data_IF_816235758148
#
_entry.id   IF_816235758148
#
_cell.length_a   1.000
_cell.length_b   1.000
_cell.length_c   1.000
_cell.angle_alpha   90.00
_cell.angle_beta   90.00
_cell.angle_gamma   90.00
#
_symmetry.space_group_name_H-M   'P 1'
#
loop_
_entity.id
_entity.type
_entity.pdbx_description
1 polymer ?
#
# COMPACT_ATOMS: atom_id res chain seq x y z
N UNK A 1 23.82 -16.34 7.25
CA UNK A 1 22.95 -16.10 8.83
C UNK A 1 21.59 -15.63 8.25
N UNK A 2 20.60 -16.01 9.21
CA UNK A 2 19.56 -15.98 9.17
C UNK A 2 19.10 -14.31 9.63
N UNK A 3 17.65 -13.85 8.65
CA UNK A 3 17.42 -12.40 8.97
C UNK A 3 17.09 -12.17 10.63
N UNK A 4 16.67 -12.72 11.17
CA UNK A 4 16.88 -12.69 12.95
C UNK A 4 18.29 -12.54 13.52
N UNK A 5 19.44 -13.62 13.12
CA UNK A 5 20.67 -12.82 13.40
C UNK A 5 21.10 -11.69 13.07
N UNK A 6 21.12 -11.51 11.74
CA UNK A 6 21.57 -10.23 11.16
C UNK A 6 21.24 -8.86 11.74
N UNK A 7 20.16 -8.50 12.12
CA UNK A 7 19.26 -7.45 13.32
C UNK A 7 19.66 -7.69 14.48
N UNK A 8 19.74 -9.02 15.04
CA UNK A 8 20.07 -9.38 16.68
C UNK A 8 22.26 -8.37 16.45
N UNK A 9 22.61 -8.91 15.66
CA UNK A 9 24.21 -8.11 15.53
C UNK A 9 23.84 -6.95 15.41
N UNK A 10 23.34 -6.29 14.32
CA UNK A 10 23.18 -4.91 14.39
C UNK A 10 22.68 -3.74 15.74
N UNK A 11 22.20 -4.65 15.93
CA UNK A 11 21.27 -3.99 17.42
C UNK A 11 22.49 -3.56 18.69
N UNK A 12 23.20 -5.19 18.79
CA UNK A 12 23.82 -5.38 19.69
C UNK A 12 25.15 -4.63 19.39
N UNK A 13 25.54 -3.99 17.82
CA UNK A 13 26.71 -3.71 18.01
C UNK A 13 26.32 -1.84 18.26
N UNK A 14 25.08 -1.85 17.73
CA UNK A 14 24.56 0.13 18.17
C UNK A 14 24.75 -0.02 19.66
N UNK A 15 24.17 -1.08 20.50
CA UNK A 15 24.03 -0.75 21.83
C UNK A 15 25.30 -0.82 22.45
N UNK A 16 26.47 -1.70 22.01
CA UNK A 16 27.61 -1.71 22.23
C UNK A 16 28.72 -0.27 22.19
N UNK A 17 28.08 0.28 21.14
CA UNK A 17 28.64 1.74 20.23
C UNK A 17 27.91 2.65 21.14
N UNK A 18 26.82 2.72 22.17
CA UNK A 18 26.11 4.01 22.79
C UNK A 18 25.12 4.42 21.79
N UNK A 19 25.09 4.09 20.73
CA UNK A 19 24.28 4.80 19.59
C UNK A 19 22.71 4.21 19.14
N UNK A 20 21.97 4.81 18.45
CA UNK A 20 20.74 4.04 17.89
C UNK A 20 21.39 3.33 17.12
N UNK A 21 19.92 2.50 16.70
CA UNK A 21 19.89 1.61 16.03
C UNK A 21 20.05 2.45 14.45
N UNK A 22 19.22 3.29 13.82
CA UNK A 22 19.23 3.62 12.80
C UNK A 22 20.70 4.98 12.42
N UNK A 23 21.30 5.17 13.74
CA UNK A 23 22.25 5.51 13.35
C UNK A 23 23.29 4.85 12.92
N UNK A 24 23.54 4.00 13.71
CA UNK A 24 23.98 2.56 12.83
C UNK A 24 24.09 2.23 11.85
N UNK A 25 22.80 1.99 11.25
CA UNK A 25 22.48 1.57 9.97
C UNK A 25 23.18 2.52 9.17
N UNK A 26 22.77 3.87 9.49
CA UNK A 26 23.39 4.99 8.34
C UNK A 26 24.70 5.07 8.33
N UNK A 27 25.46 5.22 9.20
CA UNK A 27 27.06 4.48 9.25
C UNK A 27 27.31 3.44 8.81
N UNK A 28 27.04 2.32 8.67
CA UNK A 28 27.40 0.92 7.77
C UNK A 28 26.56 1.25 6.36
N UNK A 29 26.15 2.12 6.20
CA UNK A 29 25.38 2.64 4.34
C UNK A 29 26.33 3.71 3.96
N UNK A 30 26.54 4.91 4.19
CA UNK A 30 26.76 5.95 3.90
C UNK A 30 28.64 5.96 4.60
N UNK A 31 28.77 5.29 5.07
CA UNK A 31 30.04 5.69 5.81
C UNK A 31 30.10 6.62 6.76
N UNK A 32 30.89 6.55 7.95
CA UNK A 32 31.55 7.24 9.36
C UNK A 32 32.25 8.29 8.72
N UNK A 33 31.34 9.72 9.02
CA UNK A 33 31.67 11.08 8.63
C UNK A 33 30.52 11.44 7.46
N UNK A 34 29.95 10.34 6.83
CA UNK A 34 29.47 10.75 5.30
C UNK A 34 27.57 10.68 5.84
N UNK A 35 27.24 10.77 6.74
CA UNK A 35 25.95 10.22 7.10
C UNK A 35 25.32 11.48 6.96
N UNK A 36 23.70 11.20 6.48
CA UNK A 36 23.04 12.77 6.69
C UNK A 36 22.92 13.64 8.08
N UNK A 37 23.60 14.82 7.91
CA UNK A 37 23.11 16.06 8.79
C UNK A 37 21.50 15.79 9.44
N UNK A 38 20.40 15.20 8.35
CA UNK A 38 18.94 15.33 9.09
C UNK A 38 18.48 13.66 8.34
N UNK A 39 17.87 13.15 9.24
CA UNK A 39 16.59 12.29 9.27
C UNK A 39 16.02 12.42 8.79
N UNK A 40 14.81 11.53 7.49
CA UNK A 40 13.77 11.96 7.30
C UNK A 40 12.71 10.73 8.31
N UNK A 41 11.48 11.01 8.66
CA UNK A 41 11.06 9.73 8.99
C UNK A 41 10.17 9.62 7.44
N UNK A 42 9.19 8.60 7.44
CA UNK A 42 8.70 7.57 6.36
C UNK A 42 7.53 8.31 6.66
N UNK A 43 6.92 8.33 5.16
CA UNK A 43 5.51 8.95 5.05
C UNK A 43 4.80 7.37 5.47
N UNK A 44 3.71 7.57 6.05
CA UNK A 44 3.11 5.94 6.29
C UNK A 44 2.04 5.78 5.16
N UNK A 45 1.88 4.63 5.08
CA UNK A 45 0.57 4.35 4.44
C UNK A 45 0.17 3.37 5.71
N UNK A 46 -1.00 3.33 6.14
CA UNK A 46 -1.97 2.95 7.23
C UNK A 46 -2.95 2.01 6.59
N UNK A 47 -2.80 0.85 6.55
CA UNK A 47 -4.21 -0.33 6.39
C UNK A 47 -5.26 0.52 7.17
N UNK A 48 -5.99 0.50 6.63
CA UNK A 48 -7.59 0.70 7.69
C UNK A 48 -8.40 0.09 7.13
N UNK A 49 -8.96 -0.81 5.70
CA UNK A 49 -9.68 -1.90 5.09
C UNK A 49 -8.86 -2.94 4.61
N UNK A 50 -9.73 -3.86 5.33
CA UNK A 50 -9.51 -5.15 4.01
C UNK A 50 -10.31 -5.80 3.25
N UNK A 51 -9.42 -6.60 2.01
CA UNK A 51 -9.89 -7.88 1.53
C UNK A 51 -9.19 -8.78 1.10
N UNK A 52 -9.37 -9.20 -0.09
CA UNK A 52 -8.91 -10.37 -0.46
C UNK A 52 -8.55 -11.33 0.45
N UNK A 53 -7.37 -11.88 0.71
CA UNK A 53 -7.06 -13.00 1.54
C UNK A 53 -7.20 -12.89 3.05
N UNK A 54 -7.29 -11.28 3.17
CA UNK A 54 -7.34 -11.20 5.00
C UNK A 54 -8.63 -10.98 5.41
N UNK A 55 -9.79 -10.97 4.38
CA UNK A 55 -11.09 -11.02 4.80
C UNK A 55 -12.33 -11.54 3.22
N UNK A 56 -12.58 -12.64 4.34
CA UNK A 56 -13.62 -13.56 3.80
C UNK A 56 -14.79 -13.41 3.02
N UNK A 57 -14.90 -12.14 2.15
CA UNK A 57 -16.00 -11.20 1.77
C UNK A 57 -15.48 -11.56 0.47
N UNK A 58 -15.78 -10.32 -0.71
CA UNK A 58 -16.25 -10.36 -2.19
C UNK A 58 -15.22 -9.41 -2.57
N UNK A 59 -14.32 -8.31 -1.68
CA UNK A 59 -13.30 -7.72 -2.02
C UNK A 59 -12.88 -8.39 -2.37
N UNK A 60 -11.87 -7.99 -3.51
CA UNK A 60 -10.94 -8.62 -4.54
C UNK A 60 -9.30 -8.28 -3.60
N UNK A 61 -9.26 -6.78 -4.15
CA UNK A 61 -8.33 -6.10 -3.18
C UNK A 61 -7.97 -6.41 -1.93
N UNK A 62 -7.22 -6.53 -1.36
CA UNK A 62 -6.51 -6.84 -0.12
C UNK A 62 -6.49 -5.73 0.95
N UNK A 63 -5.89 -4.88 0.55
CA UNK A 63 -6.11 -3.41 1.40
C UNK A 63 -6.14 -1.92 0.71
N UNK A 64 -6.34 -1.49 1.11
CA UNK A 64 -7.25 0.35 1.42
C UNK A 64 -6.68 0.79 2.50
N UNK A 65 -5.27 1.78 1.91
CA UNK A 65 -4.71 2.29 3.23
C UNK A 65 -4.75 3.63 3.01
N UNK A 66 -4.69 4.38 4.08
CA UNK A 66 -4.33 6.18 3.99
C UNK A 66 -2.91 6.45 4.59
N UNK A 67 -2.65 7.52 3.40
CA UNK A 67 -1.13 7.78 3.90
C UNK A 67 -1.54 9.66 3.60
N UNK A 68 -1.65 10.23 4.95
CA UNK A 68 -1.68 11.81 5.18
C UNK A 68 -0.83 12.62 4.56
N UNK A 69 -0.98 13.88 4.25
CA UNK A 69 -0.14 14.98 3.34
C UNK A 69 1.50 15.13 4.06
N UNK A 70 2.44 15.37 4.14
CA UNK A 70 4.07 15.78 4.12
C UNK A 70 3.61 17.17 4.78
N UNK A 71 2.56 18.18 4.39
CA UNK A 71 2.43 19.37 5.19
C UNK A 71 2.17 19.01 7.29
N UNK A 72 1.77 17.75 7.13
CA UNK A 72 1.70 17.09 8.46
C UNK A 72 2.69 17.06 9.17
N UNK A 73 3.16 17.63 10.17
CA UNK A 73 3.86 16.76 11.12
C UNK A 73 3.96 15.38 11.44
N UNK A 74 4.67 14.48 11.57
CA UNK A 74 4.52 12.83 11.96
C UNK A 74 3.86 12.74 12.92
N UNK A 75 3.68 13.47 13.96
CA UNK A 75 2.42 12.88 15.14
C UNK A 75 0.66 13.63 14.65
N UNK A 76 1.02 14.69 14.00
CA UNK A 76 -0.21 14.80 13.12
C UNK A 76 -1.23 13.61 12.13
N UNK A 77 0.13 13.56 11.53
CA UNK A 77 -0.21 12.46 10.10
C UNK A 77 -1.04 11.01 11.06
N UNK A 78 -0.51 10.77 12.44
CA UNK A 78 -0.73 9.43 13.01
C UNK A 78 -2.24 9.84 13.60
N UNK A 79 -2.30 11.50 13.93
CA UNK A 79 -3.84 11.82 14.15
C UNK A 79 -4.39 11.63 13.00
N UNK A 80 -4.71 12.78 12.63
CA UNK A 80 -5.65 12.49 11.13
C UNK A 80 -6.13 11.06 10.64
N UNK A 81 -4.74 9.82 10.44
CA UNK A 81 -5.25 8.34 10.45
C UNK A 81 -6.03 8.06 11.53
N UNK A 82 -5.89 8.09 12.63
CA UNK A 82 -7.04 7.69 14.15
C UNK A 82 -7.78 8.30 13.63
N UNK A 83 -8.32 9.48 13.44
CA UNK A 83 -9.50 10.61 13.11
C UNK A 83 -10.58 9.85 12.67
N UNK A 84 -9.98 9.18 10.89
CA UNK A 84 -10.40 9.13 9.68
C UNK A 84 -11.11 7.80 9.82
N UNK A 85 -10.04 6.68 10.68
CA UNK A 85 -10.46 5.66 11.11
C UNK A 85 -11.39 5.30 11.73
N UNK A 86 -11.71 6.24 13.15
CA UNK A 86 -12.81 6.34 13.82
C UNK A 86 -14.11 6.10 13.00
N UNK A 87 -13.74 7.57 12.11
CA UNK A 87 -15.42 7.51 11.22
C UNK A 87 -15.17 6.15 10.72
N UNK A 88 -14.91 5.58 9.89
CA UNK A 88 -15.02 5.02 8.95
C UNK A 88 -15.68 3.65 9.60
N UNK A 89 -15.65 2.63 10.69
CA UNK A 89 -15.45 2.36 11.85
C UNK A 89 -17.29 2.22 12.29
N UNK A 90 -17.69 3.77 12.69
CA UNK A 90 -18.72 4.28 12.59
C UNK A 90 -19.89 4.14 11.68
N UNK A 91 -19.11 4.38 10.12
CA UNK A 91 -19.77 4.19 8.86
C UNK A 91 -20.09 3.18 8.44
N UNK A 92 -18.92 2.32 8.92
CA UNK A 92 -19.28 0.70 8.43
C UNK A 92 -20.64 0.28 9.65
N UNK A 93 -20.58 0.50 10.81
CA UNK A 93 -21.55 0.03 11.34
C UNK A 93 -22.92 0.72 10.98
N UNK A 94 -23.30 1.86 10.73
CA UNK A 94 -24.31 2.69 10.23
C UNK A 94 -24.69 2.14 9.25
N UNK A 95 -24.06 1.50 7.89
CA UNK A 95 -24.27 1.06 6.81
C UNK A 95 -24.88 -0.29 6.18
N UNK A 96 -23.81 -1.34 7.01
CA UNK A 96 -23.83 -2.38 6.80
C UNK A 96 -24.31 -2.83 8.35
N UNK A 97 -23.50 -3.12 9.40
CA UNK A 97 -23.75 -3.76 10.68
C UNK A 97 -22.87 -3.83 11.85
N UNK A 98 -22.96 -4.31 12.94
CA UNK A 98 -22.04 -3.98 13.91
C UNK A 98 -20.77 -4.89 13.83
N UNK A 99 -21.06 -5.81 12.78
CA UNK A 99 -19.97 -6.88 12.34
C UNK A 99 -19.21 -6.06 11.26
N UNK A 100 -19.60 -5.62 11.14
CA UNK A 100 -18.73 -4.79 9.74
C UNK A 100 -17.12 -3.88 10.30
N UNK A 101 -16.85 -3.74 11.57
CA UNK A 101 -15.95 -3.30 12.44
C UNK A 101 -14.58 -4.35 12.95
N UNK A 102 -14.90 -5.87 12.45
CA UNK A 102 -14.30 -6.56 12.79
C UNK A 102 -13.04 -6.12 11.92
N UNK A 103 -11.86 -6.72 12.86
CA UNK A 103 -10.31 -6.50 12.27
C UNK A 103 -10.12 -7.45 11.44
N UNK A 104 -9.23 -7.18 10.41
CA UNK A 104 -8.23 -8.08 9.68
C UNK A 104 -7.04 -8.43 10.63
N UNK A 105 -6.10 -8.93 10.16
CA UNK A 105 -4.88 -9.31 10.66
C UNK A 105 -3.80 -8.18 10.86
N UNK A 106 -4.15 -7.50 10.12
CA UNK A 106 -3.23 -5.80 9.84
C UNK A 106 -3.82 -4.62 10.78
N UNK A 107 -5.43 -4.83 11.42
CA UNK A 107 -5.88 -4.14 11.98
C UNK A 107 -6.92 -3.25 11.44
N UNK A 108 -6.65 -3.00 10.00
CA UNK A 108 -8.03 -2.67 9.63
C UNK A 108 -9.18 -3.54 9.43
N UNK A 109 -10.45 -2.94 9.13
CA UNK A 109 -11.90 -3.45 9.04
C UNK A 109 -11.81 -4.32 7.99
N UNK A 110 -12.35 -5.37 8.48
CA UNK A 110 -12.96 -6.55 7.59
C UNK A 110 -14.35 -6.07 6.56
N UNK A 111 -14.72 -5.29 6.54
CA UNK A 111 -16.41 -5.30 6.12
C UNK A 111 -16.56 -6.42 5.05
N UNK A 112 -18.07 -7.29 4.51
CA UNK A 112 -18.58 -7.74 3.78
C UNK A 112 -19.01 -6.31 2.01
N UNK A 113 -17.65 -6.31 1.64
CA UNK A 113 -18.32 -5.49 0.95
C UNK A 113 -17.95 -6.33 -0.70
N UNK A 114 -18.42 -5.41 -1.90
CA UNK A 114 -19.09 -6.15 -3.44
C UNK A 114 -17.93 -5.43 -3.66
N UNK A 115 -17.48 -4.18 -3.98
CA UNK A 115 -16.28 -3.71 -5.07
C UNK A 115 -15.58 -2.90 -3.97
N UNK A 116 -14.57 -2.20 -5.08
CA UNK A 116 -13.63 -1.19 -5.25
C UNK A 116 -13.95 0.10 -4.46
N UNK A 117 -14.80 0.16 -5.46
CA UNK A 117 -15.35 1.48 -5.62
C UNK A 117 -16.39 1.87 -3.91
N UNK A 118 -17.12 0.64 -3.39
CA UNK A 118 -17.88 0.81 -2.36
C UNK A 118 -16.88 1.10 -1.60
N UNK A 119 -15.55 0.46 -1.55
CA UNK A 119 -14.96 0.56 0.01
C UNK A 119 -13.93 1.90 -0.41
N UNK A 120 -13.90 2.73 -1.42
CA UNK A 120 -13.48 3.99 -1.71
C UNK A 120 -14.27 4.93 -1.16
N UNK A 121 -15.31 4.84 -2.00
CA UNK A 121 -16.75 5.79 -1.32
C UNK A 121 -16.46 6.31 0.25
N UNK A 122 -16.56 4.71 1.15
CA UNK A 122 -16.85 4.67 2.21
C UNK A 122 -15.46 5.52 2.72
N UNK A 123 -14.30 5.59 2.60
CA UNK A 123 -12.80 5.58 2.99
C UNK A 123 -13.37 7.26 2.67
N UNK A 124 -13.40 7.86 1.46
CA UNK A 124 -13.31 9.44 1.30
C UNK A 124 -14.42 9.94 2.11
N UNK A 125 -15.76 9.42 2.30
CA UNK A 125 -16.66 10.21 2.91
C UNK A 125 -16.18 10.30 4.88
N UNK A 126 -15.62 9.31 5.31
CA UNK A 126 -14.44 8.87 6.42
C UNK A 126 -13.81 10.25 6.50
N UNK A 127 -13.02 10.10 5.68
CA UNK A 127 -11.96 11.33 5.39
C UNK A 127 -12.66 12.49 5.71
N UNK A 128 -14.06 12.84 4.68
CA UNK A 128 -14.47 14.20 4.86
C UNK A 128 -15.49 14.27 6.09
N UNK A 129 -15.85 13.72 6.73
CA UNK A 129 -16.48 13.59 7.97
C UNK A 129 -15.27 13.59 9.42
N UNK A 130 -14.14 13.25 8.87
CA UNK A 130 -13.07 13.56 9.75
C UNK A 130 -12.63 15.19 9.93
N UNK A 131 -13.03 15.56 8.77
CA UNK A 131 -12.73 17.37 8.66
C UNK A 131 -11.42 17.11 7.99
N UNK A 132 -11.17 15.98 6.74
CA UNK A 132 -10.01 16.28 5.80
C UNK A 132 -10.50 16.50 4.52
N UNK A 133 -9.66 17.20 3.81
CA UNK A 133 -9.42 17.29 2.27
C UNK A 133 -9.42 15.95 1.55
N UNK A 134 -9.90 15.20 0.53
CA UNK A 134 -9.05 14.17 -0.29
C UNK A 134 -8.31 14.77 -1.31
N UNK A 135 -7.25 14.00 -1.32
CA UNK A 135 -6.06 13.93 -2.24
C UNK A 135 -5.49 15.50 -1.79
N UNK A 136 -5.88 15.90 -0.78
CA UNK A 136 -4.78 17.21 -0.29
C UNK A 136 -4.56 16.85 1.26
N UNK A 137 -5.37 16.85 1.57
CA UNK A 137 -4.80 16.67 3.29
C UNK A 137 -4.48 15.32 3.31
N UNK A 138 -5.57 13.90 2.79
CA UNK A 138 -5.53 12.78 3.06
C UNK A 138 -5.03 11.86 1.42
N UNK A 139 -4.61 10.89 0.90
CA UNK A 139 -4.23 10.39 -0.04
C UNK A 139 -4.48 8.67 0.50
N UNK A 140 -4.67 7.98 -0.58
CA UNK A 140 -4.85 6.12 -0.84
C UNK A 140 -3.38 5.63 -1.26
N UNK A 141 -3.51 4.61 -0.69
CA UNK A 141 -2.57 3.62 -1.12
C UNK A 141 -3.35 2.56 -1.47
N UNK A 142 -3.57 1.46 -2.04
CA UNK A 142 -3.95 0.23 -3.03
C UNK A 142 -2.84 -0.68 -2.42
N UNK A 143 -3.15 -2.13 -1.89
CA UNK A 143 -2.20 -3.44 -2.15
C UNK A 143 -3.62 -4.55 -2.84
N UNK A 144 -3.71 -4.64 -4.22
CA UNK A 144 -3.91 -5.53 -4.92
C UNK A 144 -4.14 -6.72 -4.75
N UNK A 145 -2.51 -7.21 -4.50
CA UNK A 145 -2.23 -8.62 -3.92
C UNK A 145 -2.85 -9.91 -5.13
N UNK A 146 -2.31 -8.83 -6.94
CA UNK A 146 -3.67 -9.40 -7.94
C UNK A 146 -3.37 -10.61 -8.26
N UNK A 147 -2.39 -11.34 -8.06
CA UNK A 147 -1.78 -12.75 -7.95
C UNK A 147 -2.89 -13.70 -7.29
N UNK A 148 -3.37 -13.01 -6.47
CA UNK A 148 -4.34 -14.05 -6.01
C UNK A 148 -6.01 -14.26 -6.33
N UNK A 149 -5.91 -13.21 -7.22
CA UNK A 149 -7.43 -13.25 -8.00
C UNK A 149 -7.33 -13.31 -9.73
N UNK A 150 -5.72 -14.09 -9.73
CA UNK A 150 -5.74 -14.15 -10.87
C UNK A 150 -5.46 -16.03 -11.30
N UNK A 151 -6.65 -15.80 -12.56
CA UNK A 151 -7.01 -16.99 -13.12
C UNK A 151 -6.68 -17.30 -14.03
N UNK A 152 -5.90 -18.65 -14.50
CA UNK A 152 -5.66 -18.62 -16.41
C UNK A 152 -5.60 -17.65 -17.43
N UNK A 153 -4.80 -16.55 -17.06
CA UNK A 153 -4.65 -15.57 -18.04
C UNK A 153 -5.45 -14.18 -18.04
N UNK A 154 -6.44 -14.03 -16.60
CA UNK A 154 -7.39 -13.27 -16.39
C UNK A 154 -7.54 -12.83 -15.11
N UNK A 155 -7.59 -11.93 -14.38
CA UNK A 155 -8.26 -11.27 -13.45
C UNK A 155 -9.52 -11.32 -12.95
N UNK A 156 -9.83 -11.96 -11.66
CA UNK A 156 -11.48 -12.09 -11.20
C UNK A 156 -11.59 -10.85 -9.89
N UNK A 157 -11.59 -10.16 -10.74
CA UNK A 157 -11.55 -8.49 -10.15
C UNK A 157 -12.39 -8.23 -8.87
N UNK A 158 -13.51 -8.92 -9.52
CA UNK A 158 -15.29 -9.05 -8.65
C UNK A 158 -15.78 -10.28 -9.00
N UNK A 159 -16.99 -11.13 -8.07
CA UNK A 159 -17.19 -12.17 -8.19
C UNK A 159 -17.67 -12.19 -9.81
N UNK A 160 -17.23 -13.09 -10.47
CA UNK A 160 -17.78 -13.44 -11.44
C UNK A 160 -17.04 -13.14 -12.35
N UNK A 161 -16.28 -11.42 -12.47
CA UNK A 161 -16.42 -10.87 -13.80
C UNK A 161 -14.18 -10.74 -13.66
N UNK A 162 -14.39 -11.01 -14.89
CA UNK A 162 -12.95 -11.77 -15.63
C UNK A 162 -12.39 -10.53 -16.54
N UNK A 163 -11.44 -9.56 -16.17
CA UNK A 163 -10.29 -9.07 -16.96
C UNK A 163 -9.30 -9.61 -17.69
N UNK A 164 -8.61 -9.22 -18.77
CA UNK A 164 -7.81 -9.73 -19.31
C UNK A 164 -6.67 -8.48 -19.01
N UNK A 165 -5.34 -8.16 -18.93
CA UNK A 165 -4.69 -7.38 -18.53
C UNK A 165 -4.69 -6.26 -18.98
N UNK A 166 -4.85 -6.39 -20.12
CA UNK A 166 -5.67 -4.45 -21.21
C UNK A 166 -6.96 -4.04 -20.74
N UNK A 167 -7.46 -5.35 -20.17
CA UNK A 167 -9.20 -4.85 -19.56
C UNK A 167 -9.13 -4.33 -17.96
N UNK A 168 -7.98 -5.14 -17.25
CA UNK A 168 -7.47 -3.99 -15.88
C UNK A 168 -6.99 -3.27 -15.92
N UNK A 169 -5.64 -2.98 -16.98
CA UNK A 169 -5.31 -1.61 -16.91
C UNK A 169 -6.48 -0.20 -17.36
N UNK A 170 -7.78 -0.54 -18.29
CA UNK A 170 -8.53 0.14 -18.49
C UNK A 170 -9.46 0.25 -16.60
N UNK A 171 -9.98 -0.78 -15.96
CA UNK A 171 -10.24 -1.00 -15.07
C UNK A 171 -9.55 0.21 -13.73
N UNK A 172 -8.23 0.15 -13.47
CA UNK A 172 -7.64 0.95 -12.75
C UNK A 172 -7.57 2.57 -13.28
N UNK A 173 -7.10 2.54 -14.43
CA UNK A 173 -7.47 3.95 -15.02
C UNK A 173 -8.47 4.94 -14.78
N UNK A 174 -9.73 3.86 -14.52
CA UNK A 174 -11.08 4.67 -14.20
C UNK A 174 -10.50 4.84 -12.84
N UNK A 175 -10.39 3.69 -12.53
CA UNK A 175 -10.20 4.20 -10.30
C UNK A 175 -9.63 5.17 -9.85
N UNK A 176 -8.38 5.37 -10.81
CA UNK A 176 -7.04 6.25 -10.50
C UNK A 176 -7.75 8.22 -10.59
N UNK A 177 -8.75 7.60 -12.01
CA UNK A 177 -9.39 9.05 -12.22
C UNK A 177 -10.38 9.44 -11.69
N UNK A 178 -11.14 8.04 -11.31
CA UNK A 178 -12.52 8.25 -10.67
C UNK A 178 -12.23 8.75 -8.85
N UNK A 179 -10.95 8.31 -8.58
CA UNK A 179 -10.64 8.93 -7.23
C UNK A 179 -9.11 9.02 -6.86
N UNK A 180 -8.88 10.60 -7.05
CA UNK A 180 -7.76 11.03 -7.47
C UNK A 180 -6.67 10.95 -6.17
N UNK A 181 -7.42 10.97 -5.48
CA UNK A 181 -6.32 10.90 -4.11
C UNK A 181 -5.87 9.28 -3.54
N UNK A 182 -6.26 8.54 -5.03
CA UNK A 182 -4.87 7.15 -5.19
C UNK A 182 -3.60 7.73 -5.68
N UNK A 183 -2.45 7.47 -4.66
CA UNK A 183 -1.00 7.72 -5.54
C UNK A 183 -0.42 6.70 -5.29
N UNK A 184 -0.62 5.40 -4.76
CA UNK A 184 -0.01 4.52 -4.79
C UNK A 184 -0.70 3.11 -4.90
N UNK A 185 -0.09 2.54 -5.85
CA UNK A 185 -0.93 0.77 -5.91
C UNK A 185 0.15 -0.30 -5.88
N UNK A 186 -0.15 -0.80 -5.11
CA UNK A 186 1.07 -1.98 -4.65
C UNK A 186 0.33 -3.46 -5.93
N UNK A 187 1.21 -4.16 -6.35
CA UNK A 187 0.84 -5.49 -7.30
C UNK A 187 -0.64 -5.43 -7.88
N UNK A 188 -0.48 -4.64 -8.94
CA UNK A 188 -1.91 -4.31 -9.46
C UNK A 188 -1.80 -5.58 -10.45
N UNK A 189 -0.74 -6.41 -10.95
CA UNK A 189 -0.90 -7.22 -11.90
C UNK A 189 -0.36 -9.00 -11.26
N UNK A 190 -0.36 -9.66 -11.65
CA UNK A 190 0.37 -10.95 -11.24
C UNK A 190 1.44 -10.73 -11.58
N UNK A 191 2.36 -11.23 -10.74
CA UNK A 191 4.00 -11.49 -10.34
C UNK A 191 4.69 -11.66 -11.74
N UNK A 192 3.67 -12.50 -12.59
CA UNK A 192 4.71 -12.97 -13.88
C UNK A 192 4.02 -12.07 -15.37
N UNK A 193 2.95 -11.08 -15.07
CA UNK A 193 2.18 -10.12 -16.44
C UNK A 193 3.17 -8.91 -16.30
N UNK A 194 4.46 -9.29 -16.87
CA UNK A 194 5.48 -8.32 -17.38
C UNK A 194 5.15 -7.52 -18.14
N UNK A 195 4.24 -7.49 -18.87
CA UNK A 195 3.86 -6.93 -20.37
C UNK A 195 2.68 -5.86 -19.94
N UNK A 196 1.74 -6.28 -18.87
CA UNK A 196 0.94 -5.67 -18.42
C UNK A 196 1.54 -4.74 -17.26
N UNK A 197 2.71 -4.67 -16.04
CA UNK A 197 3.11 -4.36 -15.64
C UNK A 197 3.60 -3.36 -16.29
N UNK A 198 4.41 -3.10 -17.18
CA UNK A 198 5.26 -2.45 -18.09
C UNK A 198 4.13 -0.99 -19.11
N UNK A 199 3.38 -1.79 -19.84
CA UNK A 199 2.00 -1.03 -20.20
C UNK A 199 1.12 0.06 -19.33
N UNK A 200 1.30 -0.37 -18.00
CA UNK A 200 0.37 0.35 -17.26
C UNK A 200 1.31 1.59 -16.56
N UNK A 201 2.30 1.05 -16.33
CA UNK A 201 3.53 2.05 -15.57
C UNK A 201 3.74 3.09 -17.07
N UNK A 202 3.79 2.76 -18.17
CA UNK A 202 3.96 3.69 -19.10
C UNK A 202 3.12 4.77 -19.15
N UNK A 203 1.83 4.59 -18.69
CA UNK A 203 0.74 4.99 -18.89
C UNK A 203 0.22 5.93 -17.26
N UNK A 204 0.24 6.04 -16.91
CA UNK A 204 0.72 6.17 -15.40
C UNK A 204 1.15 6.79 -14.19
N UNK A 205 2.59 5.86 -14.40
CA UNK A 205 3.89 5.68 -13.71
C UNK A 205 4.00 7.33 -13.17
N UNK A 206 3.91 7.98 -13.86
CA UNK A 206 4.48 9.87 -13.47
C UNK A 206 3.43 10.88 -12.56
N UNK A 207 2.29 9.30 -12.35
CA UNK A 207 1.34 10.30 -11.22
C UNK A 207 1.23 9.06 -10.77
N UNK A 208 1.51 8.17 -10.42
CA UNK A 208 0.90 7.25 -9.84
C UNK A 208 2.31 6.45 -9.10
N UNK A 209 2.11 5.87 -8.21
CA UNK A 209 3.60 5.13 -7.58
C UNK A 209 2.83 3.84 -7.87
N UNK A 210 3.55 2.83 -8.57
CA UNK A 210 3.78 1.86 -8.72
C UNK A 210 3.99 0.55 -8.17
N UNK A 211 4.12 0.00 -6.95
CA UNK A 211 4.83 -0.84 -6.29
C UNK A 211 5.06 -1.90 -6.30
N UNK A 212 6.16 -2.93 -6.54
CA UNK A 212 6.14 -4.32 -6.63
C UNK A 212 6.82 -4.75 -5.49
N UNK A 213 6.10 -6.08 -4.87
CA UNK A 213 5.95 -7.04 -3.42
C UNK A 213 6.15 -8.24 -4.05
N UNK A 214 5.26 -8.96 -4.48
CA UNK A 214 5.53 -10.13 -5.40
C UNK A 214 6.40 -10.14 -6.56
N UNK A 215 6.13 -9.21 -7.24
CA UNK A 215 7.15 -8.70 -8.46
C UNK A 215 8.01 -8.95 -8.60
N UNK A 216 8.82 -8.46 -7.22
CA UNK A 216 10.33 -8.48 -6.94
C UNK A 216 11.11 -9.09 -5.95
N UNK A 217 9.87 -9.62 -4.90
CA UNK A 217 10.69 -10.50 -3.38
C UNK A 217 12.09 -9.74 -2.63
N UNK A 218 12.16 -8.57 -2.74
CA UNK A 218 13.34 -7.70 -2.66
C UNK A 218 14.71 -8.58 -3.18
N UNK A 219 14.15 -9.15 -4.45
CA UNK A 219 15.60 -9.80 -4.68
C UNK A 219 16.59 -9.18 -5.83
N UNK A 220 17.40 -8.81 -5.74
CA UNK A 220 18.16 -7.92 -6.74
C UNK A 220 18.25 -7.83 -8.27
N UNK A 221 18.30 -9.42 -8.17
CA UNK A 221 18.21 -9.94 -9.77
C UNK A 221 16.52 -9.40 -10.57
N UNK A 222 15.73 -10.01 -10.19
CA UNK A 222 14.91 -9.48 -10.49
C UNK A 222 14.07 -8.20 -10.67
N UNK A 223 14.64 -7.30 -9.35
CA UNK A 223 14.76 -5.48 -9.63
C UNK A 223 15.44 -5.20 -10.35
N UNK A 224 16.82 -5.89 -10.74
CA UNK A 224 17.41 -5.07 -12.16
C UNK A 224 16.34 -5.61 -13.51
N UNK A 225 15.75 -6.25 -13.39
CA UNK A 225 15.21 -6.88 -14.42
C UNK A 225 13.94 -5.95 -14.83
N UNK A 226 13.44 -5.43 -13.55
CA UNK A 226 12.51 -4.60 -13.56
C UNK A 226 12.83 -3.48 -14.09
N UNK A 227 14.13 -2.84 -13.85
CA UNK A 227 14.32 -1.46 -14.04
C UNK A 227 14.54 -1.70 -15.62
N UNK A 228 14.97 -2.90 -15.93
CA UNK A 228 15.44 -2.97 -17.54
C UNK A 228 13.65 -2.78 -18.47
N UNK A 229 13.34 -3.49 -17.98
CA UNK A 229 11.50 -4.09 -18.46
C UNK A 229 10.95 -2.45 -18.01
N UNK A 230 10.89 -1.49 -17.53
CA UNK A 230 10.17 -0.86 -16.72
C UNK A 230 8.95 -1.31 -16.24
N UNK A 231 9.05 -2.34 -15.17
CA UNK A 231 7.45 -2.95 -14.81
C UNK A 231 6.81 -2.08 -13.45
N UNK A 232 7.78 -1.42 -12.81
CA UNK A 232 7.16 -0.45 -11.86
C UNK A 232 8.42 0.31 -11.73
N UNK A 233 7.68 1.74 -10.76
CA UNK A 233 8.19 2.56 -9.86
C UNK A 233 8.66 3.09 -8.70
N UNK A 234 8.47 1.55 -7.97
CA UNK A 234 8.75 1.68 -6.86
C UNK A 234 8.87 -0.02 -6.07
N UNK A 235 9.51 -0.23 -5.24
CA UNK A 235 9.77 -1.59 -4.68
C UNK A 235 8.91 -1.44 -3.23
N UNK A 236 8.15 -2.37 -2.59
CA UNK A 236 8.20 -3.26 -1.09
C UNK A 236 9.23 -4.13 -0.66
N UNK A 237 9.92 -3.01 0.37
CA UNK A 237 10.86 -3.64 1.07
C UNK A 237 10.87 -4.88 2.17
N UNK A 238 10.66 -6.48 2.03
CA UNK A 238 10.69 -6.80 3.11
C UNK A 238 11.99 -7.54 3.46
#
# INVERSE_FOLDING_TARGET
MGTATSFALAESAAALKGVQLFEHIATNYWGKGNEPKQYKLPSPCFNILNGGKHAGGKLQIQEFMLTPSRKFKYPDQLRVVAEVYQKLGALLVKEIDISAKNLGDEGGFAPNLDSPDQALDLIQRAVQEAGYVPADDVFYCLDCASSEFYKEGKYEVEHEKFLSGDELIEYYNALVTKYPAIISVEDPFDEKDYETWAKWTAQVGDKVQIVGDDLYTTNPKTIALGLEGKWANALLLK
#
